data_IF_253321839852
#
_entry.id   IF_253321839852
#
_cell.length_a   1.000
_cell.length_b   1.000
_cell.length_c   1.000
_cell.angle_alpha   90.00
_cell.angle_beta   90.00
_cell.angle_gamma   90.00
#
_symmetry.space_group_name_H-M   'P 1'
#
loop_
_entity.id
_entity.type
_entity.pdbx_description
1 polymer ?
#
# COMPACT_ATOMS: atom_id res chain seq x y z
N UNK A 1 15.37 10.59 -8.50
CA UNK A 1 14.86 10.45 -9.82
C UNK A 1 12.75 10.27 -9.67
N UNK A 2 12.28 10.52 -10.67
CA UNK A 2 10.93 9.90 -10.64
C UNK A 2 10.82 8.92 -12.47
N UNK A 3 10.12 8.03 -11.81
CA UNK A 3 10.42 6.83 -12.66
C UNK A 3 9.89 7.35 -14.22
N UNK A 4 9.60 8.14 -14.42
CA UNK A 4 9.29 8.60 -15.78
C UNK A 4 7.78 8.20 -16.27
N UNK A 5 6.89 7.67 -15.34
CA UNK A 5 5.59 7.10 -15.38
C UNK A 5 4.65 8.14 -15.39
N UNK A 6 3.58 7.87 -16.60
CA UNK A 6 2.33 8.51 -16.55
C UNK A 6 1.89 8.79 -15.04
N UNK A 7 1.30 9.90 -14.53
CA UNK A 7 0.22 10.23 -12.89
C UNK A 7 -0.66 9.42 -13.12
N UNK A 8 -0.38 8.04 -12.34
CA UNK A 8 -1.37 7.61 -11.88
C UNK A 8 -2.40 8.07 -10.96
N UNK A 9 -4.01 7.81 -11.46
CA UNK A 9 -5.14 8.31 -10.54
C UNK A 9 -4.88 7.44 -9.02
N UNK A 10 -5.91 8.08 -8.54
CA UNK A 10 -5.87 7.77 -7.11
C UNK A 10 -7.41 6.15 -7.25
N UNK A 11 -7.07 5.68 -6.52
CA UNK A 11 -8.35 4.31 -6.52
C UNK A 11 -9.54 5.32 -6.19
N UNK A 12 -9.66 5.62 -5.34
CA UNK A 12 -11.17 6.32 -4.69
C UNK A 12 -11.46 7.48 -5.54
N UNK A 13 -10.76 8.26 -6.69
CA UNK A 13 -10.93 9.01 -7.88
C UNK A 13 -11.75 8.06 -9.09
N UNK A 14 -11.59 7.25 -9.32
CA UNK A 14 -12.47 6.52 -10.52
C UNK A 14 -13.28 5.96 -10.35
N UNK A 15 -14.42 5.98 -11.11
CA UNK A 15 -15.76 4.92 -11.33
C UNK A 15 -15.13 3.23 -10.98
N UNK A 16 -14.30 2.75 -11.00
CA UNK A 16 -13.92 1.54 -10.78
C UNK A 16 -14.07 0.76 -11.90
N UNK A 17 -13.64 1.41 -12.90
CA UNK A 17 -13.58 0.77 -14.53
C UNK A 17 -12.36 -0.19 -14.66
N UNK A 18 -12.77 -0.89 -15.39
CA UNK A 18 -11.76 -1.89 -16.16
C UNK A 18 -10.91 -1.08 -16.74
N UNK A 19 -11.22 0.13 -17.50
CA UNK A 19 -10.21 1.00 -18.14
C UNK A 19 -8.96 1.18 -17.52
N UNK A 20 -9.79 2.04 -16.04
CA UNK A 20 -9.25 2.35 -14.65
C UNK A 20 -7.87 1.50 -14.26
N UNK A 21 -7.98 0.59 -14.39
CA UNK A 21 -7.65 -0.66 -13.41
C UNK A 21 -6.47 -1.23 -14.52
N UNK A 22 -6.83 -0.61 -15.77
CA UNK A 22 -5.34 -1.01 -17.30
C UNK A 22 -4.43 -0.13 -16.96
N UNK A 23 -5.07 1.44 -17.04
CA UNK A 23 -4.32 2.45 -17.00
C UNK A 23 -3.63 2.78 -15.58
N UNK A 24 -3.09 1.64 -14.93
CA UNK A 24 -2.66 1.80 -13.25
C UNK A 24 -3.63 2.75 -12.45
N UNK A 25 -3.17 2.50 -11.02
CA UNK A 25 -4.20 2.53 -10.22
C UNK A 25 -3.43 2.69 -9.11
N UNK A 26 -3.37 4.65 -7.89
CA UNK A 26 -2.29 5.01 -7.15
C UNK A 26 -3.72 4.27 -5.73
N UNK A 27 -2.70 3.00 -4.78
CA UNK A 27 -3.28 2.68 -3.71
C UNK A 27 -2.93 3.78 -2.11
N UNK A 28 -1.72 4.25 -2.35
CA UNK A 28 -1.08 4.80 -1.42
C UNK A 28 -2.04 5.91 -1.04
N UNK A 29 -1.88 6.37 0.21
CA UNK A 29 -1.74 7.13 1.55
C UNK A 29 -1.50 8.06 1.95
N UNK A 30 -1.38 9.02 2.42
CA UNK A 30 -0.53 9.76 3.33
C UNK A 30 -0.51 9.37 5.11
N UNK A 31 -1.26 8.59 5.50
CA UNK A 31 -1.55 8.23 6.96
C UNK A 31 -0.97 6.97 6.77
N UNK A 32 -0.49 6.07 6.04
CA UNK A 32 -0.48 5.02 5.81
C UNK A 32 0.39 4.64 6.65
N UNK A 33 0.50 3.46 7.48
CA UNK A 33 1.50 2.48 7.85
C UNK A 33 1.42 1.15 7.81
N UNK A 34 2.50 0.81 8.32
CA UNK A 34 2.21 -0.54 8.67
C UNK A 34 2.52 -1.28 9.86
N UNK A 35 1.95 -0.49 10.51
CA UNK A 35 1.50 -0.74 12.25
C UNK A 35 -0.11 -0.23 12.04
N UNK A 36 -0.74 -1.43 12.49
CA UNK A 36 -2.48 -0.48 12.75
C UNK A 36 -2.20 0.47 14.11
N UNK A 37 -3.09 1.71 13.60
CA UNK A 37 -3.54 2.78 14.61
C UNK A 37 -5.05 3.12 14.32
N UNK A 38 -6.09 2.68 15.64
CA UNK A 38 -7.48 3.30 15.53
C UNK A 38 -6.98 4.68 15.17
N UNK A 39 -6.65 5.61 15.71
CA UNK A 39 -6.36 7.03 15.66
C UNK A 39 -5.73 7.55 13.95
N UNK A 40 -5.44 6.75 13.01
CA UNK A 40 -4.43 7.13 12.11
C UNK A 40 -4.49 6.31 11.06
N UNK A 41 -5.42 4.95 10.95
CA UNK A 41 -5.08 3.79 9.77
C UNK A 41 -6.78 3.61 9.42
N UNK A 42 -7.53 4.78 8.95
CA UNK A 42 -8.68 4.08 8.14
C UNK A 42 -7.85 3.31 6.56
N UNK A 43 -7.19 3.44 5.90
CA UNK A 43 -6.46 3.49 5.06
C UNK A 43 -4.80 2.44 5.34
N UNK A 44 -4.43 1.68 6.06
CA UNK A 44 -3.59 0.81 6.44
C UNK A 44 -3.07 0.09 5.31
N UNK A 45 -1.71 -0.36 5.19
CA UNK A 45 -1.00 -0.46 3.99
C UNK A 45 -1.77 -2.39 3.66
N UNK A 46 -2.23 -3.07 4.44
CA UNK A 46 -2.57 -4.15 4.68
C UNK A 46 -4.35 -4.23 3.96
N UNK A 47 -4.95 -2.91 3.70
CA UNK A 47 -6.18 -2.17 2.89
C UNK A 47 -5.84 -1.62 1.83
N UNK A 48 -4.35 -1.05 1.52
CA UNK A 48 -4.17 -0.92 0.12
C UNK A 48 -3.86 -2.13 -0.84
N UNK A 49 -3.30 -3.04 -0.01
CA UNK A 49 -2.98 -4.64 -0.69
C UNK A 49 -4.55 -5.20 -0.73
N UNK A 50 -5.62 -4.78 -0.07
CA UNK A 50 -6.87 -5.92 -0.31
C UNK A 50 -7.72 -5.29 -1.55
N UNK A 51 -7.52 -3.52 -1.78
CA UNK A 51 -8.03 -2.69 -3.02
C UNK A 51 -7.23 -3.16 -4.25
N UNK A 52 -6.09 -3.52 -4.01
CA UNK A 52 -5.38 -3.95 -5.12
C UNK A 52 -5.77 -5.30 -5.42
N UNK A 53 -5.80 -6.19 -4.81
CA UNK A 53 -6.54 -7.37 -5.11
C UNK A 53 -8.10 -7.26 -5.64
N UNK A 54 -8.98 -6.05 -5.44
CA UNK A 54 -10.43 -6.41 -5.53
C UNK A 54 -9.92 -5.48 -7.24
N UNK A 55 -8.99 -4.99 -7.34
CA UNK A 55 -8.74 -4.31 -9.11
C UNK A 55 -8.17 -5.56 -9.65
N UNK A 56 -7.18 -6.29 -9.09
CA UNK A 56 -7.16 -7.81 -10.35
C UNK A 56 -8.13 -8.63 -10.11
N UNK A 57 -9.36 -8.73 -9.18
CA UNK A 57 -10.50 -9.40 -9.41
C UNK A 57 -11.18 -9.06 -10.17
N UNK A 58 -11.31 -7.69 -10.32
CA UNK A 58 -12.51 -6.85 -11.43
C UNK A 58 -11.86 -7.26 -12.47
N UNK A 59 -10.46 -7.36 -12.81
CA UNK A 59 -9.88 -8.02 -14.15
C UNK A 59 -10.13 -8.95 -14.65
N UNK A 60 -10.18 -10.12 -13.31
CA UNK A 60 -10.24 -11.90 -14.01
C UNK A 60 -12.27 -11.91 -14.23
N UNK A 61 -12.50 -11.08 -13.33
CA UNK A 61 -14.38 -11.04 -13.78
C UNK A 61 -14.46 -10.66 -15.00
N UNK A 62 -14.07 -9.52 -15.67
CA UNK A 62 -14.12 -8.93 -16.73
C UNK A 62 -13.88 -9.53 -18.44
N UNK A 63 -12.12 -10.15 -17.75
CA UNK A 63 -11.63 -10.92 -19.14
C UNK A 63 -11.25 -11.92 -19.30
N UNK A 64 -11.50 -12.53 -17.49
CA UNK A 64 -11.11 -13.84 -17.88
C UNK A 64 -9.46 -14.35 -17.01
N UNK A 65 -9.63 -15.40 -16.47
CA UNK A 65 -8.17 -15.64 -15.65
C UNK A 65 -6.80 -15.50 -16.36
N UNK A 66 -6.93 -15.76 -17.67
CA UNK A 66 -5.91 -15.98 -18.59
C UNK A 66 -5.13 -14.47 -19.13
N UNK A 67 -6.11 -13.83 -19.65
CA UNK A 67 -6.22 -12.03 -19.60
C UNK A 67 -5.84 -11.79 -18.36
N UNK A 68 -6.57 -11.81 -17.69
CA UNK A 68 -5.77 -11.18 -16.41
C UNK A 68 -4.35 -11.44 -15.56
N UNK A 69 -4.23 -12.92 -15.82
CA UNK A 69 -2.69 -12.89 -15.52
C UNK A 69 -1.91 -12.44 -16.45
N UNK A 70 -2.00 -12.01 -17.83
CA UNK A 70 -1.27 -11.52 -18.98
C UNK A 70 -0.99 -9.95 -18.05
N UNK A 71 -1.98 -9.33 -18.06
CA UNK A 71 -2.06 -8.45 -17.39
C UNK A 71 -1.36 -7.78 -16.34
N UNK A 72 -1.25 -8.72 -15.39
CA UNK A 72 -0.34 -8.92 -14.01
C UNK A 72 0.68 -8.87 -14.68
N UNK A 73 1.43 -10.10 -15.27
CA UNK A 73 2.57 -10.15 -15.89
C UNK A 73 3.45 -8.76 -16.44
N UNK A 74 2.25 -8.14 -17.12
CA UNK A 74 2.87 -7.12 -17.63
C UNK A 74 2.91 -5.75 -16.68
N UNK A 75 2.38 -5.85 -15.38
CA UNK A 75 2.40 -4.69 -15.04
C UNK A 75 3.72 -4.09 -13.58
N UNK A 76 3.66 -3.42 -13.58
CA UNK A 76 5.11 -2.41 -12.67
C UNK A 76 3.75 -2.43 -11.36
N UNK A 77 4.66 -3.16 -10.06
CA UNK A 77 3.73 -2.90 -8.33
C UNK A 77 4.96 -1.48 -7.81
N UNK A 78 5.14 -0.80 -7.51
CA UNK A 78 5.06 -0.23 -6.58
C UNK A 78 5.16 0.14 -5.20
N UNK A 79 6.01 -0.16 -4.45
CA UNK A 79 5.37 0.14 -2.39
C UNK A 79 6.02 0.52 -1.76
N UNK A 80 5.98 1.56 -1.23
CA UNK A 80 7.07 2.19 0.04
C UNK A 80 5.62 2.71 0.67
N UNK A 81 6.42 1.96 1.88
CA UNK A 81 5.41 2.43 3.52
C UNK A 81 6.45 1.90 4.35
N UNK A 82 6.53 2.21 5.78
CA UNK A 82 6.63 2.18 6.96
C UNK A 82 7.40 4.05 7.52
N UNK A 83 7.32 4.77 6.47
CA UNK A 83 8.26 6.12 6.36
C UNK A 83 7.01 6.86 8.38
N UNK A 84 5.47 6.83 7.72
CA UNK A 84 4.66 7.25 8.74
C UNK A 84 5.12 6.58 10.40
N UNK A 85 5.02 5.11 10.01
CA UNK A 85 5.11 4.12 11.49
C UNK A 85 7.01 4.46 11.95
N UNK A 86 7.76 4.99 11.41
CA UNK A 86 8.70 5.47 11.85
C UNK A 86 8.99 7.02 12.52
N UNK A 87 8.01 8.21 11.74
CA UNK A 87 7.67 9.55 12.14
C UNK A 87 7.37 9.38 13.47
N UNK A 88 6.07 8.16 14.10
CA UNK A 88 5.45 7.84 14.96
C UNK A 88 6.42 7.47 15.83
N UNK A 89 7.72 6.66 15.80
CA UNK A 89 8.85 6.94 16.90
C UNK A 89 9.42 8.13 17.21
N UNK A 90 9.40 9.30 16.42
CA UNK A 90 9.90 10.33 17.00
C UNK A 90 9.03 11.67 17.27
N UNK A 91 7.53 11.12 17.42
CA UNK A 91 6.20 12.03 18.06
C UNK A 91 5.89 11.13 19.59
N UNK A 92 7.06 11.66 20.71
CA UNK A 92 6.38 11.04 21.68
C UNK A 92 5.15 10.85 22.18
N UNK A 93 3.86 12.08 22.23
CA UNK A 93 3.09 12.63 22.40
C UNK A 93 2.01 11.99 21.93
N UNK A 94 2.38 11.54 20.44
CA UNK A 94 1.11 11.13 19.64
C UNK A 94 0.79 9.60 19.66
N UNK A 95 2.27 8.45 19.86
CA UNK A 95 2.24 7.23 19.69
C UNK A 95 2.21 6.55 21.06
N UNK A 96 2.93 7.05 22.08
CA UNK A 96 3.65 6.20 22.95
C UNK A 96 4.79 4.93 22.28
N UNK A 97 5.21 4.45 20.93
CA UNK A 97 6.05 3.55 20.46
C UNK A 97 7.39 3.68 21.50
N UNK A 98 7.86 5.15 21.15
CA UNK A 98 9.04 5.49 22.24
C UNK A 98 9.73 4.90 23.68
N UNK A 99 8.37 4.60 24.44
CA UNK A 99 8.47 4.13 25.32
C UNK A 99 8.34 2.47 25.66
N UNK A 100 8.01 1.89 24.12
CA UNK A 100 8.02 0.04 24.50
C UNK A 100 8.97 -0.02 23.04
N UNK A 101 9.61 0.91 22.63
CA UNK A 101 11.11 0.16 21.61
C UNK A 101 12.35 1.28 21.50
N UNK A 102 13.52 0.85 21.51
CA UNK A 102 14.35 1.08 21.47
C UNK A 102 14.41 1.41 19.81
N UNK A 103 15.21 2.26 19.18
CA UNK A 103 15.19 2.35 17.58
C UNK A 103 15.42 1.44 16.83
N UNK A 104 17.01 0.96 17.14
CA UNK A 104 17.13 -0.35 16.20
C UNK A 104 16.35 -1.21 16.28
N UNK A 105 15.70 -1.84 17.62
CA UNK A 105 14.76 -2.84 17.89
C UNK A 105 13.09 -2.68 16.81
N UNK A 106 12.71 -1.18 16.68
CA UNK A 106 11.87 -0.56 16.18
C UNK A 106 12.14 -0.95 14.99
N UNK A 107 13.33 -0.63 14.15
CA UNK A 107 13.76 -0.89 12.83
C UNK A 107 13.49 -1.91 12.14
N UNK A 108 13.94 -3.46 13.44
CA UNK A 108 14.12 -4.60 12.68
C UNK A 108 12.52 -5.21 12.66
N UNK A 109 11.51 -4.53 13.72
CA UNK A 109 10.33 -4.74 13.83
C UNK A 109 9.02 -4.63 12.36
N UNK A 110 9.64 -3.13 11.84
CA UNK A 110 8.95 -2.93 10.82
C UNK A 110 9.23 -3.39 9.71
N UNK A 111 11.07 -4.07 9.17
CA UNK A 111 11.54 -4.36 7.97
C UNK A 111 10.92 -5.77 8.22
N UNK A 112 10.11 -6.75 9.60
CA UNK A 112 9.13 -7.84 9.71
C UNK A 112 8.16 -7.83 8.81
N UNK A 113 7.42 -6.51 9.56
CA UNK A 113 6.45 -6.20 8.86
C UNK A 113 6.20 -5.87 7.93
N UNK A 114 7.05 -5.45 6.95
CA UNK A 114 7.41 -5.04 5.42
C UNK A 114 7.61 -6.56 4.76
N UNK A 115 8.19 -7.30 5.08
CA UNK A 115 8.37 -8.42 4.50
C UNK A 115 7.12 -9.26 4.57
N UNK A 116 6.51 -8.86 5.67
CA UNK A 116 5.05 -9.91 5.54
C UNK A 116 3.55 -9.02 4.80
N UNK A 117 4.44 -8.17 4.30
CA UNK A 117 3.20 -7.36 3.11
C UNK A 117 3.73 -7.84 1.90
N UNK A 118 5.05 -7.90 1.38
CA UNK A 118 5.10 -8.13 0.61
C UNK A 118 5.28 -10.05 -0.19
N UNK A 119 5.53 -10.51 1.01
CA UNK A 119 5.36 -12.42 1.28
C UNK A 119 3.78 -12.58 0.39
#
# INVERSE_FOLDING_TARGET
>A
EKLGLPRVPPFYGMNRTTEGVISGLNFGSLTAGLLYSERFSLQGVNTQLRQALEAMQLLQISYGQDRARELASRSLFYISAGANDYLRLFLPNVSGVQRKFASTAFARFLVRQMSRVIK
#
